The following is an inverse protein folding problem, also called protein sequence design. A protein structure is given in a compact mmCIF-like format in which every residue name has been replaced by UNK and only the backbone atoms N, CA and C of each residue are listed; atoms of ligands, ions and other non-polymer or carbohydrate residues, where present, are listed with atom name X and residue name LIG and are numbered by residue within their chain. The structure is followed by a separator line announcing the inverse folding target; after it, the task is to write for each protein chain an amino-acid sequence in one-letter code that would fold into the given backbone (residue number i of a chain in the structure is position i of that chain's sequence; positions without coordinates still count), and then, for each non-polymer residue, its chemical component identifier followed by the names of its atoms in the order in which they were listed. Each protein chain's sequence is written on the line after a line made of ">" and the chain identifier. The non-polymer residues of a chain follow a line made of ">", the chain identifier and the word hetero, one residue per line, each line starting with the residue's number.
data_IF_890876740873
#
_entry.id   IF_890876740873
#
_cell.length_a   1.000
_cell.length_b   1.000
_cell.length_c   1.000
_cell.angle_alpha   90.00
_cell.angle_beta   90.00
_cell.angle_gamma   90.00
#
_symmetry.space_group_name_H-M   'P 1'
#
loop_
_entity.id
_entity.type
_entity.pdbx_description
1 polymer ?
#
# COMPACT_ATOMS: atom_id res chain seq x y z
N UNK A 1 -6.71 17.28 -5.00
CA UNK A 1 -6.80 15.72 -5.57
C UNK A 1 -5.57 15.18 -5.50
N UNK A 2 -6.12 13.71 -5.22
CA UNK A 2 -5.29 12.74 -5.46
C UNK A 2 -5.34 12.40 -6.92
N UNK A 3 -4.35 11.76 -6.85
CA UNK A 3 -4.18 11.56 -8.76
C UNK A 3 -4.89 9.80 -9.12
N UNK A 4 -4.84 9.71 -7.59
CA UNK A 4 -5.68 8.01 -7.68
C UNK A 4 -5.63 7.40 -6.25
N UNK A 5 -6.74 6.49 -6.07
CA UNK A 5 -6.76 5.92 -4.82
C UNK A 5 -6.66 4.54 -4.80
N UNK A 6 -5.45 3.89 -4.35
CA UNK A 6 -4.98 2.87 -4.51
C UNK A 6 -5.00 1.69 -2.77
N UNK A 7 -4.90 0.86 -3.04
CA UNK A 7 -5.68 -0.20 -2.05
C UNK A 7 -3.94 -0.85 -1.43
N UNK A 8 -3.79 -0.62 -0.92
CA UNK A 8 -2.28 -1.15 0.56
C UNK A 8 -2.16 -2.13 -0.20
N UNK A 9 -2.58 -3.05 -0.17
CA UNK A 9 -2.55 -4.65 -0.79
C UNK A 9 -1.98 -4.63 -2.39
N UNK A 10 -2.40 -3.60 -3.24
CA UNK A 10 -1.79 -3.71 -4.69
C UNK A 10 -0.75 -2.73 -4.63
N UNK A 11 0.11 -2.44 -3.72
CA UNK A 11 1.29 -1.55 -3.19
C UNK A 11 2.66 -2.86 -3.75
N UNK A 12 3.84 -2.74 -3.93
CA UNK A 12 4.67 -3.59 -3.32
C UNK A 12 5.71 -3.09 -2.70
N UNK A 13 6.09 -4.06 -1.60
CA UNK A 13 6.83 -3.64 -0.26
C UNK A 13 8.24 -3.91 -0.85
N UNK A 14 9.06 -2.07 -1.12
CA UNK A 14 10.27 -2.49 -1.05
C UNK A 14 11.36 -2.76 0.00
N UNK A 15 12.04 -3.35 0.98
CA UNK A 15 13.00 -3.94 1.84
C UNK A 15 14.10 -2.47 2.07
N UNK A 16 14.64 -2.29 0.93
CA UNK A 16 15.68 -1.53 0.98
C UNK A 16 15.25 0.32 0.98
N UNK A 17 14.10 0.15 0.87
CA UNK A 17 13.63 2.06 0.98
C UNK A 17 12.72 1.52 2.06
N UNK A 18 12.54 0.25 3.14
CA UNK A 18 11.35 0.70 3.98
C UNK A 18 9.89 1.49 3.74
N UNK A 19 9.21 0.85 1.82
CA UNK A 19 8.23 1.75 1.63
C UNK A 19 7.45 0.97 0.94
N UNK A 20 6.28 1.19 0.69
CA UNK A 20 5.75 0.39 -0.17
C UNK A 20 5.76 1.49 -1.36
N UNK A 21 5.49 1.00 -2.47
CA UNK A 21 5.85 1.43 -4.14
C UNK A 21 4.53 1.02 -4.66
N UNK A 22 4.52 1.85 -5.90
CA UNK A 22 3.23 1.63 -6.80
C UNK A 22 3.77 2.71 -8.26
N UNK A 23 3.53 1.83 -9.59
CA UNK A 23 3.81 2.33 -10.74
C UNK A 23 3.46 3.85 -11.13
N UNK A 24 4.39 5.07 -11.21
CA UNK A 24 4.07 6.35 -11.39
C UNK A 24 3.95 6.46 -13.09
N UNK A 25 2.89 7.10 -13.97
CA UNK A 25 2.40 7.39 -15.36
C UNK A 25 3.73 8.26 -15.74
N UNK A 26 4.63 9.04 -14.76
CA UNK A 26 5.88 9.53 -14.87
C UNK A 26 7.11 8.30 -15.55
N UNK A 27 6.81 7.49 -15.14
CA UNK A 27 8.46 6.41 -15.27
C UNK A 27 8.59 6.13 -13.95
N UNK A 28 8.66 6.79 -12.89
CA UNK A 28 9.19 6.36 -11.66
C UNK A 28 8.15 5.49 -10.80
N UNK A 29 8.38 5.37 -9.12
CA UNK A 29 7.55 4.88 -8.25
C UNK A 29 7.08 5.85 -7.61
N UNK A 30 5.66 5.68 -6.80
CA UNK A 30 5.00 6.45 -5.91
C UNK A 30 5.49 5.67 -4.19
N UNK A 31 5.96 6.41 -3.33
CA UNK A 31 6.34 5.76 -2.20
C UNK A 31 5.75 6.62 -1.02
N UNK A 32 5.82 5.33 0.22
CA UNK A 32 5.16 5.67 1.10
C UNK A 32 5.84 4.98 2.39
N UNK A 33 6.70 5.45 3.40
CA UNK A 33 7.46 4.70 4.16
C UNK A 33 6.41 3.95 5.47
N UNK A 34 6.39 2.82 5.52
CA UNK A 34 5.93 1.98 6.77
C UNK A 34 5.66 3.13 8.55
N UNK A 35 6.37 3.99 8.78
CA UNK A 35 6.43 4.57 9.66
C UNK A 35 5.10 5.84 9.59
N UNK A 36 5.19 6.51 7.75
CA UNK A 36 4.29 7.41 7.81
C UNK A 36 2.46 6.78 7.97
N UNK A 37 2.62 5.09 7.48
CA UNK A 37 0.87 4.66 7.61
C UNK A 37 1.13 4.41 8.80
N UNK A 38 1.74 4.24 9.85
CA UNK A 38 1.82 3.75 11.50
C UNK A 38 1.45 5.35 12.00
N UNK A 39 1.53 6.59 11.27
CA UNK A 39 1.39 7.68 12.08
C UNK A 39 0.00 8.16 11.29
N UNK A 40 -0.94 7.25 10.33
CA UNK A 40 -1.95 7.96 9.79
C UNK A 40 -1.80 8.43 8.22
N UNK A 41 -0.46 8.80 7.74
CA UNK A 41 -0.33 9.04 6.53
C UNK A 41 -0.44 8.61 6.02
N UNK A 42 -1.18 8.99 4.62
CA UNK A 42 -1.76 8.35 3.46
C UNK A 42 -1.19 8.21 2.19
N UNK A 43 -0.62 9.63 2.23
CA UNK A 43 -0.27 10.28 0.94
C UNK A 43 1.16 9.75 0.56
N UNK A 44 1.26 9.01 -0.93
CA UNK A 44 2.14 8.39 -1.26
C UNK A 44 3.04 9.24 -2.42
N UNK A 45 3.73 9.18 -2.53
CA UNK A 45 4.36 10.75 -3.12
C UNK A 45 5.52 10.06 -4.25
N UNK A 46 5.53 10.33 -5.26
CA UNK A 46 6.49 10.41 -6.53
C UNK A 46 7.33 11.45 -6.63
N UNK A 47 8.78 10.89 -6.11
CA UNK A 47 9.84 11.96 -6.68
C UNK A 47 9.87 12.60 -7.21
N UNK A 48 9.90 11.91 -8.67
CA UNK A 48 10.20 12.77 -10.03
C UNK A 48 8.80 13.69 -10.45
N UNK A 49 7.84 13.48 -10.21
CA UNK A 49 6.86 14.42 -10.93
C UNK A 49 6.26 15.20 -10.13
N UNK A 50 6.13 14.92 -9.10
CA UNK A 50 5.31 15.67 -7.91
C UNK A 50 3.46 15.17 -7.24
N UNK A 51 3.47 14.75 -8.21
CA UNK A 51 2.16 13.58 -8.03
C UNK A 51 1.99 12.90 -6.69
N UNK A 52 1.45 12.30 -6.39
CA UNK A 52 0.50 11.61 -4.84
C UNK A 52 -0.67 10.88 -4.99
N UNK A 53 -0.82 9.78 -4.69
CA UNK A 53 -2.29 8.86 -4.70
C UNK A 53 -2.45 8.80 -3.45
N UNK A 54 -3.50 8.84 -2.81
CA UNK A 54 -3.89 7.97 -1.53
C UNK A 54 -3.87 6.50 -1.18
N UNK A 55 -3.53 6.07 -0.49
CA UNK A 55 -3.42 4.80 -0.18
C UNK A 55 -4.25 4.32 1.13
N UNK A 56 -5.03 3.89 0.49
CA UNK A 56 -6.46 3.26 1.27
C UNK A 56 -5.82 2.01 2.48
N UNK A 57 -5.71 1.96 3.40
CA UNK A 57 -5.22 1.30 4.28
C UNK A 57 -6.22 1.11 5.61
N UNK A 58 -5.70 -0.18 6.45
CA UNK A 58 -6.35 0.17 7.94
C UNK A 58 -4.86 0.24 8.49
N UNK A 59 -5.04 1.48 9.81
CA UNK A 59 -4.38 2.26 10.47
C UNK A 59 -3.73 0.39 11.66
N UNK A 60 -4.85 0.02 11.69
CA UNK A 60 -4.53 -1.11 13.03
C UNK A 60 -3.37 -2.55 12.27
N UNK A 61 -3.32 -2.32 11.00
CA UNK A 61 -2.66 -3.46 10.26
C UNK A 61 -0.89 -2.79 10.53
N UNK A 62 -0.86 -1.38 10.95
CA UNK A 62 0.37 -0.79 10.74
C UNK A 62 1.18 -0.74 12.56
N UNK A 63 -0.53 -0.44 13.29
CA UNK A 63 -0.25 0.18 14.84
C UNK A 63 0.24 -1.39 15.52
N UNK A 64 1.24 -1.86 15.59
CA UNK A 64 2.23 -3.54 16.44
C UNK A 64 0.94 -3.27 17.94
N UNK A 65 -0.02 -3.92 18.05
CA UNK A 65 -1.28 -4.11 18.76
C UNK A 65 0.04 -4.95 20.22
N UNK A 66 0.77 -4.38 20.94
CA UNK A 66 1.31 -5.01 22.10
C UNK A 66 0.16 -5.37 22.98
N UNK A 67 0.16 -6.47 22.99
CA UNK A 67 -0.21 -7.63 23.61
C UNK A 67 -2.11 -8.45 23.34
N UNK A 68 -2.09 -9.49 23.06
CA UNK A 68 -3.08 -10.33 23.17
C UNK A 68 -4.03 -10.48 21.38
N UNK A 69 -3.92 -11.71 21.49
CA UNK A 69 -5.29 -12.96 20.79
C UNK A 69 -6.12 -12.50 19.85
N UNK A 70 -5.74 -12.78 18.43
CA UNK A 70 -6.98 -13.44 18.00
C UNK A 70 -7.46 -13.10 16.66
N UNK A 71 -6.49 -13.88 15.61
CA UNK A 71 -7.38 -14.21 14.01
C UNK A 71 -8.01 -12.86 13.28
N UNK A 72 -7.26 -12.94 12.17
CA UNK A 72 -7.68 -12.35 10.95
C UNK A 72 -6.26 -12.65 10.22
N UNK A 73 -5.59 -13.95 9.30
CA UNK A 73 -6.53 -14.16 7.85
C UNK A 73 -6.52 -13.76 7.19
N UNK A 74 -5.44 -13.35 6.36
CA UNK A 74 -5.60 -12.69 4.31
C UNK A 74 -5.69 -13.23 4.07
N UNK A 75 -6.96 -13.44 3.67
CA UNK A 75 -7.96 -13.63 2.86
C UNK A 75 -7.90 -12.63 1.53
N UNK A 76 -7.07 -12.21 0.68
CA UNK A 76 -7.49 -12.16 -0.80
C UNK A 76 -6.29 -12.48 -1.68
N UNK A 77 -6.52 -13.85 -1.99
CA UNK A 77 -6.09 -14.51 -3.01
C UNK A 77 -7.21 -13.91 -4.41
N UNK A 78 -6.94 -13.36 -4.96
CA UNK A 78 -7.65 -13.15 -6.52
C UNK A 78 -7.30 -13.94 -7.36
N UNK A 79 -8.38 -15.03 -7.88
CA UNK A 79 -8.32 -15.78 -8.56
C UNK A 79 -9.34 -15.32 -9.40
N UNK A 80 -8.98 -15.01 -10.74
CA UNK A 80 -9.40 -16.06 -11.65
C UNK A 80 -9.04 -16.63 -12.92
N UNK A 81 -9.30 -17.90 -12.94
CA UNK A 81 -8.71 -18.32 -14.25
C UNK A 81 -9.52 -19.09 -14.83
N UNK A 82 -10.46 -18.59 -15.64
CA UNK A 82 -11.61 -18.97 -16.36
C UNK A 82 -10.80 -20.28 -17.61
N UNK A 83 -11.30 -21.50 -17.67
CA UNK A 83 -10.87 -22.33 -18.57
C UNK A 83 -12.39 -22.35 -19.08
N UNK A 84 -12.16 -22.35 -20.42
CA UNK A 84 -13.01 -22.73 -21.72
C UNK A 84 -12.63 -23.81 -22.41
N UNK A 85 -13.24 -25.10 -22.45
CA UNK A 85 -13.50 -26.40 -23.49
C UNK A 85 -14.53 -26.60 -24.02
#
# INVERSE_FOLDING_TARGET
>A
MSYDDVEIEDMEWNEELQAFTYPCPCGDLFQITRAELQMGEETARCPSCSLYITVIYNIEDFQDKSQDNKRQGLEQSKNPAITVA
#
